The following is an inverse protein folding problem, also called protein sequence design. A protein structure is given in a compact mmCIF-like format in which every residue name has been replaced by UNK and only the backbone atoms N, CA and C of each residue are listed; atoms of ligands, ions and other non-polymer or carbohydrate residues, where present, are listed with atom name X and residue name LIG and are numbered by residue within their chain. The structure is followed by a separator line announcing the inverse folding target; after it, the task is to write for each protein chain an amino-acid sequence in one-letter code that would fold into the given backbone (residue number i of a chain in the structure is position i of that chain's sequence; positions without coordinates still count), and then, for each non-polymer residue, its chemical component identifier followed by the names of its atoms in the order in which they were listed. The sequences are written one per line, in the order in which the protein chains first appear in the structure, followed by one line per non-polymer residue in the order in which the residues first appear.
data_IF_035902676954
#
_entry.id   IF_035902676954
#
_cell.length_a   1.000
_cell.length_b   1.000
_cell.length_c   1.000
_cell.angle_alpha   90.00
_cell.angle_beta   90.00
_cell.angle_gamma   90.00
#
_symmetry.space_group_name_H-M   'P 1'
#
loop_
_entity.id
_entity.type
_entity.pdbx_description
1 polymer ?
#
# COMPACT_ATOMS: atom_id res chain seq x y z
N UNK A 1 -27.47 8.93 12.41
CA UNK A 1 -26.45 9.57 11.98
C UNK A 1 -24.52 8.75 11.44
N UNK A 2 -24.25 8.79 10.46
CA UNK A 2 -23.36 7.81 10.39
C UNK A 2 -22.18 8.74 10.19
N UNK A 3 -20.85 8.54 11.36
CA UNK A 3 -19.65 9.45 11.66
C UNK A 3 -19.04 9.52 11.14
N UNK A 4 -18.87 8.96 9.33
CA UNK A 4 -17.93 8.23 8.61
C UNK A 4 -16.73 7.78 8.93
N UNK A 5 -16.79 6.68 9.87
CA UNK A 5 -15.72 6.56 10.48
C UNK A 5 -15.32 5.20 9.47
N UNK A 6 -14.61 5.00 8.89
CA UNK A 6 -14.09 3.19 8.69
C UNK A 6 -13.41 2.90 9.52
N UNK A 7 -13.99 1.87 9.80
CA UNK A 7 -13.20 0.68 11.27
C UNK A 7 -12.80 -0.91 10.38
N UNK A 8 -11.79 -0.53 10.44
CA UNK A 8 -10.54 -2.21 10.12
C UNK A 8 -10.39 -3.16 11.46
N UNK A 9 -11.13 -4.16 11.61
CA UNK A 9 -10.78 -5.29 12.56
C UNK A 9 -9.69 -6.12 12.30
N UNK A 10 -8.73 -5.97 12.72
CA UNK A 10 -7.66 -7.15 11.86
C UNK A 10 -7.34 -8.20 13.39
N UNK A 11 -8.25 -9.17 13.19
CA UNK A 11 -8.30 -9.99 14.07
C UNK A 11 -6.83 -11.46 13.90
N UNK A 12 -6.18 -10.91 14.85
CA UNK A 12 -5.33 -12.15 15.08
C UNK A 12 -4.96 -13.19 16.00
N UNK A 13 -5.53 -14.14 15.22
CA UNK A 13 -6.42 -15.51 16.18
C UNK A 13 -4.78 -16.06 16.78
N UNK A 14 -4.63 -16.15 18.17
CA UNK A 14 -3.75 -16.88 19.01
C UNK A 14 -3.85 -18.44 18.56
N UNK A 15 -4.77 -19.05 18.00
CA UNK A 15 -5.70 -20.21 18.31
C UNK A 15 -6.48 -20.83 17.27
N UNK A 16 -7.00 -21.90 16.76
CA UNK A 16 -8.16 -22.10 16.22
C UNK A 16 -9.76 -22.28 17.27
N UNK A 17 -9.26 -20.76 18.35
CA UNK A 17 -10.77 -21.57 18.82
C UNK A 17 -10.97 -19.93 19.17
N UNK A 18 -12.58 -19.58 19.75
CA UNK A 18 -12.71 -18.95 19.65
C UNK A 18 -14.05 -18.85 21.67
N UNK A 19 -13.55 -18.25 22.20
CA UNK A 19 -13.69 -18.15 23.53
C UNK A 19 -15.56 -17.25 23.26
N UNK A 20 -16.27 -17.97 23.46
CA UNK A 20 -17.89 -16.82 23.08
C UNK A 20 -18.13 -17.29 24.73
N UNK A 21 -19.33 -16.59 24.95
CA UNK A 21 -20.38 -16.55 26.47
C UNK A 21 -20.49 -18.27 26.53
N UNK A 22 -21.05 -19.25 25.45
CA UNK A 22 -21.44 -20.48 25.63
C UNK A 22 -20.55 -21.80 25.59
N UNK A 23 -19.05 -21.11 25.13
CA UNK A 23 -18.37 -22.54 25.30
C UNK A 23 -16.81 -22.04 24.04
N UNK A 24 -15.95 -22.79 23.92
CA UNK A 24 -14.84 -22.58 23.15
C UNK A 24 -15.30 -23.36 21.77
N UNK A 25 -15.13 -22.54 21.01
CA UNK A 25 -15.83 -22.85 19.66
C UNK A 25 -14.33 -22.42 18.25
N UNK A 26 -14.40 -23.37 17.67
CA UNK A 26 -13.66 -23.57 16.26
C UNK A 26 -13.80 -22.60 15.40
N UNK A 27 -12.51 -21.70 15.14
CA UNK A 27 -12.64 -21.27 14.03
C UNK A 27 -12.92 -21.68 12.78
N UNK A 28 -13.71 -21.11 11.74
CA UNK A 28 -14.05 -21.94 10.56
C UNK A 28 -12.45 -21.74 10.01
N UNK A 29 -12.51 -23.13 8.90
CA UNK A 29 -11.48 -23.39 8.35
C UNK A 29 -10.51 -22.21 7.14
N UNK A 30 -9.59 -22.11 6.64
CA UNK A 30 -9.13 -21.06 6.09
C UNK A 30 -10.22 -20.81 4.38
N UNK A 31 -10.55 -22.25 4.17
CA UNK A 31 -11.65 -22.26 2.83
C UNK A 31 -13.01 -21.81 3.27
N UNK A 32 -13.18 -22.11 4.45
CA UNK A 32 -14.99 -21.62 4.88
C UNK A 32 -15.13 -20.21 5.55
N UNK A 33 -13.86 -19.70 5.52
CA UNK A 33 -14.27 -18.26 6.25
C UNK A 33 -13.90 -17.85 4.55
N UNK A 34 -13.34 -17.75 3.77
CA UNK A 34 -13.38 -17.43 2.22
C UNK A 34 -14.59 -17.53 1.91
N UNK A 35 -15.45 -18.87 2.08
CA UNK A 35 -16.59 -18.90 1.14
C UNK A 35 -17.46 -18.29 1.94
N UNK A 36 -17.75 -18.46 3.49
CA UNK A 36 -18.30 -16.85 3.70
C UNK A 36 -18.27 -15.50 3.66
N UNK A 37 -17.08 -14.52 3.42
CA UNK A 37 -16.82 -13.74 2.70
C UNK A 37 -17.46 -13.45 1.62
N UNK A 38 -17.32 -14.63 0.62
CA UNK A 38 -17.69 -14.22 -0.91
C UNK A 38 -18.98 -14.36 -0.49
N UNK A 39 -19.74 -15.46 0.04
CA UNK A 39 -21.50 -15.27 0.38
C UNK A 39 -21.97 -13.94 0.84
N UNK A 40 -21.47 -13.57 1.32
CA UNK A 40 -21.27 -11.81 2.21
C UNK A 40 -20.97 -10.58 1.15
N UNK A 41 -20.57 -11.11 0.22
CA UNK A 41 -20.15 -9.90 -0.88
C UNK A 41 -18.73 -9.00 -0.24
N UNK A 42 -18.20 -9.88 0.41
CA UNK A 42 -16.46 -9.84 1.30
C UNK A 42 -15.52 -10.40 0.63
N UNK A 43 -14.31 -9.87 0.06
CA UNK A 43 -13.16 -10.06 -0.23
C UNK A 43 -12.26 -10.47 1.15
N UNK A 44 -12.15 -11.59 1.47
CA UNK A 44 -11.55 -12.00 2.65
C UNK A 44 -9.82 -12.32 2.33
N UNK A 45 -8.51 -11.73 2.24
CA UNK A 45 -7.41 -12.10 2.46
C UNK A 45 -6.97 -12.75 3.88
N UNK A 46 -6.18 -13.84 4.23
CA UNK A 46 -5.94 -14.46 5.31
C UNK A 46 -4.23 -14.57 5.27
N UNK A 47 -4.13 -13.72 6.08
CA UNK A 47 -2.11 -13.72 6.08
C UNK A 47 -1.89 -14.46 7.42
N UNK A 48 -0.80 -15.45 7.29
CA UNK A 48 -0.41 -15.81 9.21
C UNK A 48 0.27 -14.79 9.49
N UNK A 49 0.95 -14.95 10.91
CA UNK A 49 1.65 -14.34 11.93
C UNK A 49 3.56 -13.81 11.25
N UNK A 50 3.87 -15.28 10.28
CA UNK A 50 4.51 -15.70 10.04
C UNK A 50 5.15 -14.31 8.36
N UNK A 51 3.74 -14.68 7.53
CA UNK A 51 3.53 -13.77 6.52
C UNK A 51 3.62 -12.59 6.57
N UNK A 52 3.29 -11.45 7.71
CA UNK A 52 2.76 -10.50 8.51
C UNK A 52 4.06 -10.09 8.64
N UNK A 53 4.89 -11.38 9.70
CA UNK A 53 6.44 -10.63 9.94
C UNK A 53 7.61 -10.93 8.88
N UNK A 54 7.41 -10.87 7.90
CA UNK A 54 8.16 -11.97 6.56
C UNK A 54 8.16 -10.61 5.94
N UNK A 55 7.00 -9.54 6.12
CA UNK A 55 6.58 -8.43 5.09
C UNK A 55 6.36 -7.29 6.33
N UNK A 56 6.95 -7.31 6.90
CA UNK A 56 7.02 -5.97 7.85
C UNK A 56 8.08 -5.01 7.29
N UNK A 57 9.22 -5.09 6.21
CA UNK A 57 9.42 -3.82 5.73
C UNK A 57 8.38 -3.35 4.67
N UNK A 58 7.77 -4.55 3.97
CA UNK A 58 6.80 -3.53 3.19
C UNK A 58 5.79 -3.09 4.15
N UNK A 59 5.43 -3.24 4.64
CA UNK A 59 4.30 -2.94 5.42
C UNK A 59 4.75 -1.72 6.11
N UNK A 60 5.82 -1.73 6.67
CA UNK A 60 6.24 -0.13 6.90
C UNK A 60 6.36 1.01 6.38
N UNK A 61 6.69 0.49 4.92
CA UNK A 61 7.29 1.85 3.62
C UNK A 61 5.46 1.92 3.21
N UNK A 62 4.57 0.63 2.94
CA UNK A 62 3.53 1.13 2.40
C UNK A 62 2.58 2.28 3.46
N UNK A 63 3.01 2.12 5.28
CA UNK A 63 2.65 3.21 6.28
C UNK A 63 3.03 4.66 6.20
N UNK A 64 4.66 4.71 5.55
CA UNK A 64 5.02 5.43 5.50
C UNK A 64 4.89 6.50 4.08
N UNK A 65 4.41 5.76 3.46
CA UNK A 65 3.55 6.38 1.79
C UNK A 65 2.39 6.55 2.04
N UNK A 66 1.55 6.54 2.64
CA UNK A 66 -0.12 6.45 3.07
C UNK A 66 -0.50 7.93 3.37
N UNK A 67 0.12 8.82 3.86
CA UNK A 67 -0.05 10.17 3.97
C UNK A 67 -0.06 10.72 2.22
N UNK A 68 1.02 10.53 1.90
CA UNK A 68 1.58 11.09 0.36
C UNK A 68 -0.15 10.75 -0.41
N UNK A 69 -0.12 9.66 -0.58
CA UNK A 69 -1.53 8.64 -1.40
C UNK A 69 -2.31 9.84 -1.00
N UNK A 70 -2.80 9.73 0.32
CA UNK A 70 -4.08 10.50 0.15
C UNK A 70 -3.69 12.26 -0.25
N UNK A 71 -2.67 12.46 -0.31
CA UNK A 71 -2.57 14.15 -0.26
C UNK A 71 -2.96 14.47 -1.85
N UNK A 72 -2.22 12.99 -2.37
CA UNK A 72 -2.31 12.67 -4.02
C UNK A 72 -3.53 13.04 -4.45
N UNK A 73 -4.72 13.00 -4.04
CA UNK A 73 -5.96 12.59 -4.35
C UNK A 73 -6.41 14.50 -4.37
N UNK A 74 -5.71 15.37 -3.81
CA UNK A 74 -6.37 16.79 -4.11
C UNK A 74 -5.14 17.15 -4.89
N UNK A 75 -4.37 16.68 -5.55
CA UNK A 75 -3.72 16.92 -6.97
C UNK A 75 -3.86 17.09 -8.61
N UNK A 76 -4.24 18.30 -8.51
CA UNK A 76 -4.72 18.71 -10.18
C UNK A 76 -4.16 17.93 -11.10
N UNK A 77 -3.02 18.24 -10.91
CA UNK A 77 -1.93 18.05 -12.05
C UNK A 77 -1.56 16.28 -11.91
N UNK A 78 -2.23 15.84 -10.59
CA UNK A 78 -1.58 14.12 -10.98
C UNK A 78 -0.93 12.99 -12.25
N UNK A 79 -1.95 13.59 -12.84
CA UNK A 79 -2.04 12.71 -14.27
C UNK A 79 -0.79 13.00 -15.25
N UNK A 80 -0.44 14.57 -14.94
CA UNK A 80 0.48 14.98 -16.14
C UNK A 80 1.68 15.02 -15.50
N UNK A 81 1.59 14.94 -13.87
CA UNK A 81 2.95 14.50 -12.94
C UNK A 81 3.38 13.52 -13.46
N UNK A 82 2.64 12.20 -13.56
CA UNK A 82 2.42 10.54 -13.78
C UNK A 82 3.07 10.58 -14.96
N UNK A 83 2.39 10.87 -15.89
CA UNK A 83 2.89 10.80 -17.71
C UNK A 83 4.44 11.19 -17.48
N UNK A 84 5.16 12.71 -17.32
CA UNK A 84 6.30 12.99 -17.39
C UNK A 84 7.27 11.75 -16.41
N UNK A 85 6.75 11.44 -14.90
CA UNK A 85 7.40 10.33 -14.56
C UNK A 85 7.54 9.24 -14.98
N UNK A 86 7.09 8.55 -15.70
CA UNK A 86 7.01 7.53 -16.88
C UNK A 86 7.81 7.56 -18.19
N UNK A 87 7.84 8.78 -18.70
CA UNK A 87 8.74 9.27 -19.77
C UNK A 87 9.93 9.35 -19.59
N UNK A 88 10.20 10.02 -17.87
CA UNK A 88 11.43 9.96 -17.31
C UNK A 88 12.30 8.38 -16.84
N UNK A 89 11.58 7.93 -16.33
CA UNK A 89 11.79 6.30 -16.48
C UNK A 89 12.05 5.45 -17.40
N UNK A 90 11.22 6.24 -18.64
CA UNK A 90 11.24 5.10 -20.07
C UNK A 90 12.96 4.96 -20.63
N UNK A 91 13.25 6.73 -20.44
CA UNK A 91 14.35 6.69 -20.63
C UNK A 91 15.77 6.67 -20.00
N UNK A 92 15.60 7.00 -18.51
CA UNK A 92 16.60 6.16 -17.49
C UNK A 92 15.96 4.97 -16.93
N UNK A 93 16.11 3.94 -16.69
CA UNK A 93 15.28 2.90 -16.35
C UNK A 93 14.90 2.95 -14.57
N UNK A 94 16.36 3.16 -14.32
CA UNK A 94 16.01 3.79 -12.49
C UNK A 94 16.18 5.01 -12.28
N UNK A 95 15.79 5.89 -11.58
CA UNK A 95 15.87 7.11 -11.19
C UNK A 95 15.72 7.55 -10.02
N UNK A 96 16.40 8.18 -8.82
CA UNK A 96 16.59 8.37 -7.79
C UNK A 96 15.20 9.74 -7.63
N UNK A 97 14.33 9.35 -6.20
CA UNK A 97 13.44 10.76 -6.13
C UNK A 97 13.72 11.74 -6.33
N UNK A 98 14.93 12.78 -5.84
CA UNK A 98 15.17 13.40 -5.75
C UNK A 98 15.73 14.01 -7.16
N UNK A 99 16.52 13.78 -8.31
CA UNK A 99 16.64 13.61 -9.44
C UNK A 99 14.94 13.68 -10.37
N UNK A 100 14.01 12.94 -9.81
CA UNK A 100 12.69 13.26 -10.52
C UNK A 100 11.99 14.57 -10.14
N UNK A 101 12.38 15.05 -8.89
CA UNK A 101 11.86 16.84 -7.94
C UNK A 101 12.44 17.42 -8.93
N UNK A 102 14.02 17.41 -9.26
CA UNK A 102 14.70 18.65 -10.17
C UNK A 102 14.40 18.40 -10.93
N UNK A 103 13.72 17.37 -12.12
CA UNK A 103 13.85 17.28 -13.89
C UNK A 103 12.03 18.03 -13.84
N UNK A 104 11.65 17.69 -12.71
CA UNK A 104 10.06 18.19 -13.21
C UNK A 104 9.61 19.58 -12.89
N UNK A 105 8.95 20.36 -13.35
CA UNK A 105 8.27 21.69 -12.99
C UNK A 105 7.17 22.10 -11.84
N UNK A 106 7.25 20.49 -11.32
CA UNK A 106 6.33 21.22 -9.95
C UNK A 106 6.70 20.64 -8.63
N UNK A 107 6.16 21.55 -7.72
CA UNK A 107 6.38 20.84 -5.92
C UNK A 107 6.92 19.87 -5.90
N UNK A 108 7.83 19.85 -4.72
CA UNK A 108 8.91 18.80 -4.56
C UNK A 108 7.21 17.67 -4.14
N UNK A 109 6.57 18.53 -3.10
CA UNK A 109 5.21 17.87 -2.60
C UNK A 109 4.54 17.42 -3.65
N UNK A 110 4.37 17.72 -4.32
CA UNK A 110 3.30 17.44 -5.29
C UNK A 110 4.10 16.10 -6.23
N UNK A 111 5.19 16.02 -6.04
CA UNK A 111 6.24 15.13 -7.03
C UNK A 111 6.17 14.08 -6.17
N UNK A 112 6.33 13.88 -5.39
CA UNK A 112 6.67 12.84 -3.62
C UNK A 112 5.33 12.33 -3.96
N UNK A 113 3.91 12.85 -3.46
CA UNK A 113 2.73 12.55 -3.48
C UNK A 113 2.31 11.47 -4.82
N UNK A 114 2.24 11.89 -5.85
CA UNK A 114 2.34 11.55 -7.17
C UNK A 114 2.87 9.94 -7.22
N UNK A 115 4.28 10.28 -6.72
CA UNK A 115 5.54 8.83 -7.12
C UNK A 115 4.24 8.06 -5.97
N UNK A 116 4.00 8.34 -4.66
CA UNK A 116 3.65 8.03 -3.33
C UNK A 116 2.53 7.20 -4.44
N UNK A 117 1.68 7.69 -4.97
CA UNK A 117 0.31 7.04 -5.59
C UNK A 117 0.72 5.98 -6.58
N UNK A 118 1.71 5.95 -7.19
CA UNK A 118 2.06 5.60 -8.19
C UNK A 118 2.38 4.36 -7.89
N UNK A 119 3.15 4.38 -6.81
CA UNK A 119 3.78 2.90 -5.76
C UNK A 119 2.70 2.09 -5.26
N UNK A 120 1.67 3.07 -5.14
CA UNK A 120 0.05 2.14 -4.55
C UNK A 120 -0.65 1.68 -5.32
N UNK A 121 -0.55 2.34 -6.99
CA UNK A 121 -1.03 1.99 -7.98
C UNK A 121 -0.34 0.36 -8.29
N UNK A 122 0.99 0.44 -8.24
CA UNK A 122 1.44 -1.19 -8.56
C UNK A 122 2.19 -0.16 -9.84
N UNK A 123 2.47 1.16 -10.74
CA UNK A 123 3.00 1.48 -11.73
C UNK A 123 4.69 1.38 -11.22
N UNK A 124 4.92 2.46 -10.40
CA UNK A 124 6.10 2.42 -10.19
C UNK A 124 6.73 1.40 -8.73
N UNK A 125 7.75 0.89 -8.71
CA UNK A 125 8.66 -0.11 -7.53
C UNK A 125 9.76 1.03 -6.94
N UNK A 126 9.79 0.52 -5.76
CA UNK A 126 10.96 1.20 -4.70
C UNK A 126 12.22 0.21 -5.44
N UNK A 127 13.51 0.28 -5.23
CA UNK A 127 14.70 -0.37 -5.50
C UNK A 127 15.56 -0.26 -4.17
N UNK A 128 15.50 -1.26 -3.32
CA UNK A 128 16.93 -1.03 -2.48
C UNK A 128 15.88 -0.30 -1.16
N UNK A 129 15.09 0.27 -1.11
CA UNK A 129 14.58 1.50 -0.62
C UNK A 129 14.56 0.84 1.30
N UNK A 130 14.66 1.53 1.97
CA UNK A 130 14.38 1.36 3.85
C UNK A 130 14.02 2.22 4.45
N UNK A 131 12.93 2.18 5.11
CA UNK A 131 11.56 3.23 5.39
C UNK A 131 12.63 4.44 6.24
N UNK A 132 12.12 5.53 5.56
CA UNK A 132 13.29 6.78 6.45
C UNK A 132 13.95 7.55 5.88
N UNK A 133 14.54 6.66 4.60
CA UNK A 133 15.53 7.34 3.66
C UNK A 133 14.68 8.25 2.80
N UNK A 134 15.74 9.53 2.77
CA UNK A 134 14.68 10.90 2.18
C UNK A 134 15.20 10.51 0.62
N UNK A 135 15.83 9.88 0.20
CA UNK A 135 15.91 9.73 -1.19
C UNK A 135 16.16 8.05 -2.00
N UNK A 136 14.84 7.78 -2.65
CA UNK A 136 14.62 6.33 -2.97
C UNK A 136 14.71 6.54 -4.56
N UNK A 137 15.35 5.20 -5.04
CA UNK A 137 15.14 4.68 -5.97
C UNK A 137 14.30 4.06 -6.55
N UNK A 138 13.71 4.74 -7.88
CA UNK A 138 12.37 4.01 -8.53
C UNK A 138 12.89 3.63 -10.16
N UNK A 139 11.99 2.58 -9.88
CA UNK A 139 11.75 2.46 -11.41
C UNK A 139 10.33 1.81 -11.78
N UNK A 140 9.93 1.37 -12.91
CA UNK A 140 9.03 1.17 -13.94
C UNK A 140 8.68 -0.36 -12.90
N UNK A 141 7.53 -0.89 -13.09
CA UNK A 141 6.89 -1.60 -12.14
C UNK A 141 6.67 -2.96 -13.27
N UNK A 142 7.45 -3.84 -13.36
CA UNK A 142 7.63 -4.70 -14.77
C UNK A 142 6.42 -5.73 -14.10
N UNK A 143 5.34 -5.93 -14.45
CA UNK A 143 4.48 -7.20 -14.76
C UNK A 143 4.89 -8.54 -14.85
#
# INVERSE_FOLDING_TARGET
MANGSQQFHLLIPTARTARSSSGVVMLPAREELIEIGVRNGVLLTCMTELELTSSLARVAVCYELLPLVWDSERIIARAAIAEQVKELLGRAPRLNLASLISALSYTAHQTRATVAWMIHQGILALVDHSPGSSDAVLELAHG
#
